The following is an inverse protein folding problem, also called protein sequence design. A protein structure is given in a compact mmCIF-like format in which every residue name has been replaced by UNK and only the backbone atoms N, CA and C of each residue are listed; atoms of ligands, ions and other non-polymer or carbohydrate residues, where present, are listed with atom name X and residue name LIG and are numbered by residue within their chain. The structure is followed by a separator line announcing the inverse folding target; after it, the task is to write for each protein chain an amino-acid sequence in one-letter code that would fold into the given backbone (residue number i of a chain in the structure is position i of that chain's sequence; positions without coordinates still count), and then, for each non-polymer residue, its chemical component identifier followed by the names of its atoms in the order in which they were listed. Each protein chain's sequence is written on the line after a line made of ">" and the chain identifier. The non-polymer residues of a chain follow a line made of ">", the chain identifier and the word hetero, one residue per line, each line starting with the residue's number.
data_IF_559249985424
#
_entry.id   IF_559249985424
#
_cell.length_a   1.000
_cell.length_b   1.000
_cell.length_c   1.000
_cell.angle_alpha   90.00
_cell.angle_beta   90.00
_cell.angle_gamma   90.00
#
_symmetry.space_group_name_H-M   'P 1'
#
loop_
_entity.id
_entity.type
_entity.pdbx_description
1 polymer ?
#
# COMPACT_ATOMS: atom_id res chain seq x y z
N UNK A 1 20.79 18.63 18.15
CA UNK A 1 20.51 18.42 17.25
C UNK A 1 21.23 17.18 17.06
N UNK A 2 20.15 15.78 17.62
CA UNK A 2 20.68 14.64 17.67
C UNK A 2 20.39 14.19 15.69
N UNK A 3 21.68 13.63 15.61
CA UNK A 3 21.00 13.47 14.36
C UNK A 3 20.61 11.76 14.32
N UNK A 4 19.44 11.39 14.12
CA UNK A 4 18.62 10.02 13.85
C UNK A 4 19.36 9.24 13.20
N UNK A 5 20.43 9.95 12.32
CA UNK A 5 21.26 8.92 11.07
C UNK A 5 22.17 8.18 12.03
N UNK A 6 22.57 8.69 12.74
CA UNK A 6 23.83 8.55 13.77
C UNK A 6 23.14 6.86 14.86
N UNK A 7 22.31 6.81 14.89
CA UNK A 7 21.47 5.54 16.30
C UNK A 7 21.55 4.48 15.66
N UNK A 8 22.79 3.76 16.70
CA UNK A 8 22.72 2.38 16.65
C UNK A 8 21.48 1.55 16.90
N UNK A 9 20.86 1.78 17.63
CA UNK A 9 19.42 1.57 17.78
C UNK A 9 18.51 1.29 16.46
N UNK A 10 17.93 2.41 15.86
CA UNK A 10 17.40 2.35 14.14
C UNK A 10 18.25 1.82 13.58
N UNK A 11 19.58 1.83 13.57
CA UNK A 11 20.84 0.94 12.40
C UNK A 11 20.28 -0.80 12.70
N UNK A 12 20.15 -0.87 13.80
CA UNK A 12 19.91 -2.31 14.16
C UNK A 12 18.58 -2.78 14.35
N UNK A 13 17.48 -1.79 14.31
CA UNK A 13 16.46 -1.97 13.87
C UNK A 13 15.81 -2.26 12.42
N UNK A 14 16.56 -1.24 11.36
CA UNK A 14 16.88 -1.46 10.06
C UNK A 14 17.12 -3.16 9.63
N UNK A 15 18.34 -3.78 9.85
CA UNK A 15 19.52 -4.48 9.80
C UNK A 15 17.77 -5.70 10.29
N UNK A 16 17.35 -5.64 11.30
CA UNK A 16 16.36 -6.79 11.92
C UNK A 16 15.31 -6.79 10.39
N UNK A 17 14.72 -5.28 10.18
CA UNK A 17 13.77 -5.61 9.49
C UNK A 17 14.12 -5.90 7.98
N UNK A 18 15.42 -5.65 7.44
CA UNK A 18 15.34 -6.17 6.18
C UNK A 18 15.77 -7.60 6.12
N UNK A 19 16.50 -8.31 7.12
CA UNK A 19 16.17 -9.58 7.63
C UNK A 19 14.80 -10.26 7.71
N UNK A 20 14.02 -9.77 8.16
CA UNK A 20 12.73 -10.35 8.11
C UNK A 20 11.82 -10.04 7.03
N UNK A 21 11.69 -9.07 5.99
CA UNK A 21 11.44 -8.96 4.60
C UNK A 21 12.31 -10.13 3.68
N UNK A 22 13.55 -10.11 3.94
CA UNK A 22 14.16 -11.12 3.36
C UNK A 22 14.05 -12.78 3.28
N UNK A 23 13.77 -13.02 5.25
CA UNK A 23 12.96 -14.33 4.93
C UNK A 23 11.33 -14.59 4.81
N UNK A 24 10.57 -13.24 5.04
CA UNK A 24 9.43 -13.69 4.48
C UNK A 24 9.40 -13.76 2.75
N UNK A 25 10.08 -12.94 2.31
CA UNK A 25 10.11 -13.08 0.75
C UNK A 25 11.07 -14.76 0.53
N UNK A 26 11.41 -15.57 1.09
CA UNK A 26 11.82 -16.70 1.38
C UNK A 26 11.13 -18.11 1.43
N UNK A 27 10.33 -17.82 2.42
CA UNK A 27 9.11 -18.51 3.54
C UNK A 27 7.94 -18.32 2.19
N UNK A 28 7.87 -17.03 1.32
CA UNK A 28 6.52 -17.17 0.42
C UNK A 28 6.45 -17.55 -0.94
N UNK A 29 8.28 -17.66 -1.60
CA UNK A 29 8.55 -18.59 -2.61
C UNK A 29 8.86 -20.29 -2.42
N UNK A 30 9.48 -20.65 -1.45
CA UNK A 30 10.15 -21.62 -1.03
C UNK A 30 8.61 -23.06 -0.84
N UNK A 31 7.82 -21.89 0.21
CA UNK A 31 6.74 -22.88 0.76
C UNK A 31 5.23 -22.20 0.47
N UNK A 32 4.73 -21.89 -0.93
CA UNK A 32 3.73 -21.41 -1.68
C UNK A 32 2.21 -22.14 -0.95
N UNK A 33 1.25 -21.71 -0.27
CA UNK A 33 0.13 -22.11 -0.11
C UNK A 33 -0.61 -22.43 -1.14
N UNK A 34 -0.41 -24.09 -0.77
CA UNK A 34 -1.00 -24.82 -2.14
C UNK A 34 -2.63 -25.29 -1.38
N UNK A 35 -3.54 -24.53 -1.82
CA UNK A 35 -4.92 -24.93 -1.41
C UNK A 35 -5.49 -25.79 -1.84
N UNK A 36 -4.76 -26.80 -2.55
CA UNK A 36 -5.39 -28.49 -2.80
C UNK A 36 -4.65 -29.24 -1.86
N UNK A 37 -3.85 -29.36 -1.24
CA UNK A 37 -3.25 -29.98 -0.11
C UNK A 37 -3.78 -29.99 1.14
N UNK A 38 -4.16 -30.94 1.66
CA UNK A 38 -4.46 -30.93 3.56
C UNK A 38 -3.14 -30.75 4.00
N UNK A 39 -2.91 -29.99 5.08
CA UNK A 39 -1.96 -29.55 5.81
C UNK A 39 -1.20 -30.96 6.58
N UNK A 40 -0.59 -31.60 5.71
CA UNK A 40 -0.29 -32.83 6.97
C UNK A 40 0.98 -32.65 7.60
N UNK A 41 1.39 -32.91 8.93
CA UNK A 41 2.47 -32.37 9.56
C UNK A 41 3.51 -33.44 8.29
N UNK A 42 4.54 -32.32 8.12
CA UNK A 42 5.98 -32.57 7.13
C UNK A 42 6.95 -31.94 8.06
N UNK A 43 7.49 -33.35 8.39
CA UNK A 43 8.82 -32.76 9.49
C UNK A 43 10.19 -32.08 8.40
N UNK A 44 9.87 -31.83 7.06
CA UNK A 44 10.52 -30.83 6.67
C UNK A 44 10.31 -29.56 6.47
N UNK A 45 8.91 -28.83 6.32
CA UNK A 45 8.78 -27.85 6.46
C UNK A 45 8.55 -27.69 8.22
N UNK A 46 8.33 -28.10 8.91
CA UNK A 46 8.94 -28.34 10.74
C UNK A 46 10.18 -27.85 11.02
N UNK A 47 10.88 -28.38 10.31
CA UNK A 47 12.59 -28.11 10.68
C UNK A 47 12.63 -26.70 9.78
N UNK A 48 12.07 -26.07 8.99
CA UNK A 48 12.34 -24.81 7.94
C UNK A 48 11.48 -23.90 8.80
N UNK A 49 10.56 -23.68 9.15
CA UNK A 49 10.10 -23.27 10.31
C UNK A 49 10.63 -22.75 11.32
N UNK A 50 11.31 -23.87 11.98
CA UNK A 50 12.42 -23.64 13.12
C UNK A 50 13.63 -23.00 12.94
N UNK A 51 14.41 -23.51 11.55
CA UNK A 51 15.39 -22.20 11.16
C UNK A 51 14.93 -20.51 10.65
N UNK A 52 13.97 -20.15 10.31
CA UNK A 52 13.30 -19.09 10.63
C UNK A 52 13.44 -18.56 11.36
N UNK A 53 12.75 -19.45 12.39
CA UNK A 53 12.79 -18.38 13.87
C UNK A 53 13.63 -18.60 14.73
N UNK A 54 14.44 -19.76 14.38
CA UNK A 54 15.78 -19.60 15.56
C UNK A 54 16.85 -18.46 14.28
N UNK A 55 17.23 -18.25 13.07
CA UNK A 55 17.35 -17.09 12.76
C UNK A 55 17.06 -16.03 13.20
N UNK A 56 15.50 -15.47 13.67
CA UNK A 56 15.58 -14.11 14.06
C UNK A 56 15.62 -13.81 15.50
N UNK A 57 15.71 -15.26 16.22
CA UNK A 57 16.01 -15.16 17.42
C UNK A 57 17.37 -14.81 17.85
N UNK A 58 18.43 -15.81 17.16
CA UNK A 58 19.93 -15.36 16.82
C UNK A 58 20.63 -14.00 16.77
N UNK A 59 19.46 -13.02 15.61
CA UNK A 59 20.16 -11.87 15.32
C UNK A 59 19.35 -11.53 16.17
N UNK A 60 18.21 -11.42 16.92
CA UNK A 60 18.00 -10.48 18.29
C UNK A 60 18.86 -10.51 19.62
N UNK A 61 18.94 -11.99 19.86
CA UNK A 61 20.09 -12.32 20.96
C UNK A 61 21.22 -11.17 20.81
N UNK A 62 21.99 -11.36 19.62
CA UNK A 62 23.61 -10.85 19.14
C UNK A 62 23.26 -9.60 19.10
N UNK A 63 22.18 -8.80 18.61
CA UNK A 63 21.80 -7.14 18.83
C UNK A 63 21.22 -6.78 20.55
N UNK A 64 20.90 -7.50 20.87
CA UNK A 64 21.06 -7.84 22.71
C UNK A 64 22.12 -7.79 23.28
N UNK A 65 23.02 -8.26 22.99
CA UNK A 65 24.07 -8.88 23.78
C UNK A 65 25.08 -7.41 23.17
N UNK A 66 25.09 -7.19 21.85
CA UNK A 66 25.87 -5.78 21.74
C UNK A 66 25.50 -4.62 22.28
N UNK A 67 23.88 -4.46 22.39
CA UNK A 67 23.28 -2.91 23.84
C UNK A 67 24.18 -3.47 24.84
N UNK A 68 23.94 -4.58 25.31
CA UNK A 68 24.32 -4.95 26.69
C UNK A 68 26.02 -4.58 27.14
N UNK A 69 26.71 -4.33 26.20
CA UNK A 69 28.15 -4.17 26.30
C UNK A 69 28.43 -2.59 26.25
N UNK A 70 27.88 -1.98 25.24
CA UNK A 70 27.77 -1.02 24.98
C UNK A 70 26.97 0.38 25.91
N UNK A 71 25.97 0.01 26.15
CA UNK A 71 24.88 0.84 26.21
C UNK A 71 24.43 1.17 28.08
N UNK A 72 24.81 0.37 29.10
CA UNK A 72 24.53 0.88 30.66
C UNK A 72 22.71 0.51 30.74
N UNK A 73 22.41 0.48 31.68
CA UNK A 73 21.04 0.20 32.06
C UNK A 73 19.90 0.91 31.26
N UNK A 74 20.20 2.05 31.21
CA UNK A 74 19.29 3.10 30.57
C UNK A 74 19.33 2.49 29.24
N UNK A 75 20.16 2.35 28.77
CA UNK A 75 20.18 2.40 27.15
C UNK A 75 19.57 0.67 26.74
N UNK A 76 20.01 -0.37 27.94
CA UNK A 76 19.33 -1.97 27.48
C UNK A 76 18.08 -1.53 28.00
N UNK A 77 17.20 -0.66 28.77
CA UNK A 77 15.82 -1.02 28.91
C UNK A 77 15.28 -0.13 27.48
N UNK A 78 15.96 0.65 27.07
CA UNK A 78 15.11 1.43 25.45
C UNK A 78 15.46 0.40 24.36
N UNK A 79 16.28 -0.19 23.78
CA UNK A 79 16.88 -1.80 23.54
C UNK A 79 15.66 -2.87 23.99
N UNK A 80 15.49 -2.90 25.18
CA UNK A 80 14.47 -4.09 25.30
C UNK A 80 13.51 -3.83 24.92
N UNK A 81 12.66 -2.29 24.96
CA UNK A 81 11.18 -1.76 24.41
C UNK A 81 11.38 -2.12 22.62
N UNK A 82 12.48 -1.95 22.20
CA UNK A 82 12.77 -1.89 20.28
C UNK A 82 12.91 -3.55 20.71
N UNK A 83 13.36 -4.28 20.94
CA UNK A 83 13.53 -5.56 20.53
C UNK A 83 11.86 -6.47 20.75
N UNK A 84 11.21 -5.42 21.98
CA UNK A 84 9.60 -6.44 21.72
C UNK A 84 8.76 -5.76 20.51
N UNK A 85 8.95 -4.13 20.06
CA UNK A 85 8.05 -4.55 18.53
C UNK A 85 8.89 -5.40 17.73
N UNK A 86 10.47 -5.38 17.46
CA UNK A 86 10.97 -6.34 16.16
C UNK A 86 10.46 -7.74 16.38
N UNK A 87 10.00 -8.42 17.84
CA UNK A 87 9.50 -9.54 17.90
C UNK A 87 8.06 -9.83 17.51
N UNK A 88 7.37 -8.48 18.22
CA UNK A 88 6.08 -8.24 17.63
C UNK A 88 5.77 -7.77 15.83
N UNK A 89 6.46 -7.19 15.28
CA UNK A 89 6.23 -6.76 13.92
C UNK A 89 6.34 -8.47 13.37
N UNK A 90 7.25 -9.31 13.88
CA UNK A 90 7.89 -10.24 12.86
C UNK A 90 7.25 -11.43 13.19
N UNK A 91 6.19 -11.53 14.52
CA UNK A 91 4.89 -12.35 14.37
C UNK A 91 3.69 -11.25 13.49
N UNK A 92 3.59 -10.92 13.75
CA UNK A 92 2.49 -10.13 12.75
C UNK A 92 2.73 -10.19 11.49
N UNK A 93 4.67 -10.18 10.43
CA UNK A 93 4.65 -10.46 9.21
C UNK A 93 4.71 -11.56 8.79
N UNK A 94 4.72 -12.17 9.69
CA UNK A 94 5.39 -14.11 9.30
C UNK A 94 3.72 -14.93 9.00
N UNK A 95 3.34 -14.46 10.31
CA UNK A 95 1.71 -15.18 10.42
C UNK A 95 0.55 -14.52 9.35
N UNK A 96 0.51 -12.83 9.01
CA UNK A 96 0.21 -12.72 7.45
C UNK A 96 0.72 -12.62 6.30
N UNK A 97 1.93 -13.68 6.16
CA UNK A 97 2.61 -13.57 5.01
C UNK A 97 2.14 -14.93 4.58
N UNK A 98 1.75 -15.08 3.02
CA UNK A 98 0.79 -16.24 2.03
C UNK A 98 1.99 -17.06 2.19
N UNK A 99 2.24 -18.08 3.31
CA UNK A 99 3.03 -19.21 3.43
C UNK A 99 2.42 -20.58 3.85
N UNK A 100 2.84 -22.02 3.59
CA UNK A 100 2.38 -22.64 4.64
C UNK A 100 2.21 -23.13 5.72
N UNK A 101 3.57 -22.64 6.36
CA UNK A 101 4.21 -22.98 7.94
C UNK A 101 3.43 -22.17 8.82
N UNK A 102 2.73 -21.06 8.42
CA UNK A 102 2.52 -19.70 9.25
C UNK A 102 1.08 -19.97 10.71
N UNK A 103 0.57 -21.49 10.34
CA UNK A 103 -0.28 -22.46 11.08
C UNK A 103 0.35 -22.65 12.68
N UNK A 104 1.31 -23.34 11.90
CA UNK A 104 2.61 -24.11 13.17
C UNK A 104 3.80 -22.95 13.64
N UNK A 105 3.65 -21.13 13.44
CA UNK A 105 4.49 -20.78 13.70
C UNK A 105 4.39 -19.93 15.04
N UNK A 106 5.94 -20.60 15.95
CA UNK A 106 5.69 -20.28 17.66
C UNK A 106 5.66 -18.82 17.44
N UNK A 107 5.39 -17.99 18.30
CA UNK A 107 5.29 -16.53 18.55
C UNK A 107 6.95 -16.45 19.08
N UNK A 108 7.49 -15.44 18.74
CA UNK A 108 8.39 -14.44 19.00
C UNK A 108 8.05 -13.96 20.78
N UNK A 109 7.70 -12.91 20.29
CA UNK A 109 6.85 -12.70 21.82
C UNK A 109 6.81 -13.31 22.43
N UNK A 110 6.05 -14.68 22.72
CA UNK A 110 5.89 -15.30 23.75
C UNK A 110 7.23 -15.83 24.40
N UNK A 111 8.31 -16.59 23.38
CA UNK A 111 9.47 -16.70 23.99
C UNK A 111 10.33 -15.73 24.43
N UNK A 112 10.55 -14.60 23.82
CA UNK A 112 11.24 -13.79 24.69
C UNK A 112 10.61 -12.98 25.53
N UNK A 113 8.99 -12.61 25.66
CA UNK A 113 8.69 -11.66 26.61
C UNK A 113 7.23 -12.62 27.43
N UNK A 114 7.69 -13.77 27.43
CA UNK A 114 6.19 -14.46 28.10
C UNK A 114 5.06 -13.46 27.74
N UNK A 115 4.59 -12.91 26.93
CA UNK A 115 3.52 -12.60 26.42
C UNK A 115 2.29 -13.23 25.39
N UNK A 116 1.40 -13.05 24.61
CA UNK A 116 0.33 -14.01 24.13
C UNK A 116 -0.54 -12.66 23.57
N UNK A 117 0.04 -11.25 23.87
CA UNK A 117 -1.01 -9.99 23.51
C UNK A 117 -0.74 -9.16 23.01
N UNK A 118 0.51 -9.24 21.93
CA UNK A 118 1.36 -8.26 20.91
C UNK A 118 0.88 -6.97 20.52
N UNK A 119 -0.27 -7.74 20.16
CA UNK A 119 -1.57 -6.17 19.35
C UNK A 119 -1.88 -5.48 20.15
N UNK A 120 -2.23 -5.89 21.27
CA UNK A 120 -2.66 -4.39 22.32
C UNK A 120 -1.48 -4.01 23.04
N UNK A 121 -0.60 -5.03 23.44
CA UNK A 121 0.58 -4.72 24.78
C UNK A 121 1.38 -3.41 23.65
N UNK A 122 1.73 -3.52 22.25
CA UNK A 122 2.22 -2.95 21.33
C UNK A 122 1.44 -1.17 21.47
N UNK A 123 0.15 -1.23 21.03
CA UNK A 123 -0.69 0.05 21.43
C UNK A 123 -0.72 1.25 22.93
N UNK A 124 -0.44 -0.06 23.76
CA UNK A 124 -0.31 -0.05 24.88
C UNK A 124 0.89 0.78 25.53
N UNK A 125 2.04 0.23 24.77
CA UNK A 125 3.40 0.94 24.98
C UNK A 125 3.37 2.08 24.15
N UNK A 126 3.21 2.39 22.72
CA UNK A 126 3.00 3.35 22.18
C UNK A 126 2.19 4.49 23.08
N UNK A 127 1.29 4.38 23.29
CA UNK A 127 0.38 5.35 24.32
C UNK A 127 1.36 5.71 25.74
N UNK A 128 1.76 4.94 25.92
CA UNK A 128 3.35 5.63 27.02
C UNK A 128 4.31 6.38 26.51
N UNK A 129 4.76 5.94 25.34
CA UNK A 129 5.81 6.46 25.24
C UNK A 129 5.28 8.18 24.05
N UNK A 130 4.28 8.10 23.97
CA UNK A 130 3.51 9.33 23.33
C UNK A 130 3.00 10.27 24.63
N UNK A 131 2.57 9.60 25.40
CA UNK A 131 2.42 10.30 27.03
C UNK A 131 3.62 10.80 27.97
N UNK A 132 4.58 10.02 27.75
CA UNK A 132 6.14 9.95 28.05
C UNK A 132 6.95 11.04 27.48
N UNK A 133 7.22 12.59 28.48
CA UNK A 133 7.74 13.15 27.90
C UNK A 133 9.69 12.82 27.80
N UNK A 134 9.38 11.54 28.35
CA UNK A 134 11.35 11.05 28.30
C UNK A 134 11.53 10.45 27.24
N UNK A 135 10.60 9.96 26.32
CA UNK A 135 10.72 8.97 25.15
C UNK A 135 11.53 9.35 24.44
N UNK A 136 12.67 8.65 23.67
CA UNK A 136 13.61 9.06 23.18
C UNK A 136 13.12 8.81 21.45
N UNK A 137 13.78 9.95 20.71
CA UNK A 137 13.14 10.17 19.21
C UNK A 137 13.26 8.70 18.23
N UNK A 138 14.21 8.01 19.06
CA UNK A 138 14.79 7.28 18.22
C UNK A 138 14.06 5.47 18.52
N UNK A 139 13.24 5.51 19.49
CA UNK A 139 12.16 4.53 19.89
C UNK A 139 11.02 5.14 19.08
N UNK A 140 10.29 6.23 19.01
CA UNK A 140 9.48 6.88 18.18
C UNK A 140 9.65 6.66 17.19
N UNK A 141 10.89 6.47 16.57
CA UNK A 141 10.70 6.22 14.63
C UNK A 141 10.86 4.70 14.74
N UNK A 142 11.04 3.89 15.83
CA UNK A 142 11.30 2.33 15.62
C UNK A 142 9.60 1.79 14.98
N UNK A 143 8.66 2.79 16.12
CA UNK A 143 6.87 2.35 16.35
C UNK A 143 6.62 3.03 15.11
N UNK A 144 7.31 4.21 14.19
CA UNK A 144 6.55 4.85 13.28
C UNK A 144 7.05 3.62 11.61
N UNK A 145 8.39 2.88 12.20
CA UNK A 145 8.84 2.83 10.47
C UNK A 145 7.46 0.86 10.90
N UNK A 146 7.32 0.68 12.09
CA UNK A 146 6.35 -0.46 12.63
C UNK A 146 5.33 -0.42 11.73
N UNK A 147 4.97 0.88 12.10
CA UNK A 147 3.23 1.42 11.71
C UNK A 147 3.57 1.45 9.93
N UNK A 148 4.39 2.18 9.29
CA UNK A 148 5.11 2.34 8.19
C UNK A 148 4.97 0.63 6.98
N UNK A 149 5.54 -0.45 8.27
CA UNK A 149 5.74 -2.04 7.70
C UNK A 149 4.19 -2.80 7.95
N UNK A 150 2.66 -1.79 7.83
CA UNK A 150 1.86 -2.31 7.71
C UNK A 150 1.42 -3.11 9.22
N UNK A 151 2.07 -3.01 10.75
CA UNK A 151 1.30 -3.26 11.17
C UNK A 151 0.45 -3.10 11.93
N UNK A 152 -0.56 -3.94 12.06
CA UNK A 152 -2.01 -3.24 12.54
C UNK A 152 -2.47 -3.87 13.77
N UNK A 153 -1.98 -5.28 14.52
CA UNK A 153 -2.00 -5.70 15.86
C UNK A 153 -3.79 -5.32 16.01
N UNK A 154 -4.41 -4.98 17.22
CA UNK A 154 -5.61 -5.09 17.54
C UNK A 154 -6.33 -4.19 16.72
N UNK A 155 -6.28 -3.07 15.88
CA UNK A 155 -6.82 -2.49 15.01
C UNK A 155 -7.33 -3.51 14.02
N UNK A 156 -7.00 -4.38 13.49
CA UNK A 156 -7.07 -5.30 12.06
C UNK A 156 -8.63 -5.37 11.78
N UNK A 157 -9.53 -5.58 13.13
CA UNK A 157 -11.07 -5.41 12.62
C UNK A 157 -11.86 -4.19 12.92
N UNK A 158 -11.10 -3.30 13.15
CA UNK A 158 -11.34 -2.14 13.46
C UNK A 158 -11.06 -1.34 11.88
N UNK A 159 -11.79 0.11 11.71
CA UNK A 159 -11.29 0.53 10.64
C UNK A 159 -10.26 0.89 11.00
N UNK A 160 -9.11 0.28 10.62
CA UNK A 160 -7.49 0.60 10.94
C UNK A 160 -6.85 1.50 10.62
N UNK A 161 -7.04 2.31 9.21
CA UNK A 161 -6.71 3.43 8.79
C UNK A 161 -6.61 4.81 9.82
N UNK A 162 -8.03 4.49 9.96
CA UNK A 162 -8.31 5.95 10.68
C UNK A 162 -6.96 5.98 12.23
N UNK A 163 -7.24 5.02 12.83
CA UNK A 163 -6.59 4.70 14.48
C UNK A 163 -4.73 4.71 14.00
N UNK A 164 -4.44 4.10 13.32
CA UNK A 164 -3.55 4.07 12.95
C UNK A 164 -2.57 5.32 12.26
N UNK A 165 -3.31 5.99 11.07
CA UNK A 165 -2.88 7.70 10.98
C UNK A 165 -2.82 8.34 11.99
N UNK A 166 -3.70 7.96 12.63
CA UNK A 166 -3.49 8.94 13.95
C UNK A 166 -2.58 9.37 15.05
N UNK A 167 -1.90 7.59 15.05
CA UNK A 167 -0.43 7.29 15.86
C UNK A 167 0.94 7.63 14.79
N UNK A 168 0.72 7.65 13.52
CA UNK A 168 1.62 8.34 12.58
C UNK A 168 2.15 9.93 12.95
N UNK A 169 0.72 10.29 12.74
CA UNK A 169 0.61 11.82 12.80
C UNK A 169 1.39 12.00 14.40
N UNK A 170 1.10 11.78 15.29
CA UNK A 170 1.38 11.85 16.74
C UNK A 170 2.95 11.77 16.52
N UNK A 171 3.02 10.19 16.13
CA UNK A 171 4.59 9.89 16.20
C UNK A 171 5.45 11.26 15.54
N UNK A 172 5.23 11.45 13.86
CA UNK A 172 5.86 12.83 13.13
C UNK A 172 5.83 13.72 14.17
N UNK A 173 4.70 14.26 14.71
CA UNK A 173 4.89 15.71 15.47
C UNK A 173 6.17 15.39 16.52
N UNK A 174 6.13 14.44 17.11
CA UNK A 174 7.24 13.71 18.46
C UNK A 174 8.48 13.74 17.69
N UNK A 175 8.50 13.21 16.84
CA UNK A 175 10.27 12.68 16.43
C UNK A 175 10.52 14.26 15.60
N UNK A 176 9.85 14.88 14.98
CA UNK A 176 10.18 16.32 13.84
C UNK A 176 9.76 17.58 14.51
N UNK A 177 8.63 17.55 15.48
CA UNK A 177 8.48 18.66 16.27
C UNK A 177 7.59 19.20 15.18
N UNK A 178 7.21 19.23 13.87
CA UNK A 178 6.24 20.32 13.09
C UNK A 178 5.08 19.28 12.73
N UNK A 179 4.06 19.56 12.64
CA UNK A 179 2.40 18.86 11.64
C UNK A 179 3.24 18.49 10.79
N UNK A 180 2.37 16.87 10.17
CA UNK A 180 2.48 16.66 8.57
C UNK A 180 1.95 17.51 7.83
N UNK A 181 1.13 18.05 8.19
CA UNK A 181 0.40 19.09 7.37
C UNK A 181 1.16 20.64 7.01
N UNK A 182 2.27 20.62 7.78
CA UNK A 182 3.02 22.41 7.27
C UNK A 182 4.14 21.19 6.25
N UNK A 183 4.60 20.39 6.23
CA UNK A 183 5.47 19.77 5.32
C UNK A 183 5.24 20.11 4.21
N UNK A 184 5.80 20.32 3.25
CA UNK A 184 5.01 20.86 1.55
C UNK A 184 5.28 19.49 1.08
N UNK A 185 4.39 19.14 0.54
CA UNK A 185 4.50 17.71 -0.71
C UNK A 185 5.57 17.75 -1.17
N UNK A 186 6.72 17.54 -1.30
CA UNK A 186 7.91 17.79 -1.98
C UNK A 186 7.81 16.06 -2.61
N UNK A 187 7.68 16.09 -4.01
CA UNK A 187 7.30 14.56 -4.82
C UNK A 187 8.96 13.90 -5.05
N UNK A 188 9.22 13.11 -3.95
CA UNK A 188 10.52 12.88 -3.72
C UNK A 188 10.92 11.85 -4.67
N UNK A 189 10.02 11.73 -5.65
CA UNK A 189 10.60 10.67 -7.01
C UNK A 189 9.58 11.03 -8.19
N UNK A 190 9.64 11.86 -8.96
CA UNK A 190 8.72 12.15 -9.91
C UNK A 190 8.38 10.89 -10.42
N UNK A 191 8.88 10.00 -10.87
CA UNK A 191 9.11 8.99 -11.76
C UNK A 191 8.36 7.30 -11.23
N UNK A 192 8.20 7.08 -10.05
CA UNK A 192 8.01 6.03 -8.96
C UNK A 192 5.94 5.99 -9.27
N UNK A 193 5.55 7.18 -9.64
CA UNK A 193 4.07 7.71 -9.51
C UNK A 193 3.33 6.86 -10.78
N UNK A 194 4.20 6.44 -11.78
CA UNK A 194 3.63 6.06 -12.77
C UNK A 194 3.60 4.63 -12.67
N UNK A 195 3.53 3.23 -11.42
CA UNK A 195 3.54 2.41 -11.72
C UNK A 195 3.31 1.42 -10.40
N UNK A 196 2.75 2.89 -9.58
CA UNK A 196 2.15 1.90 -8.11
C UNK A 196 0.61 2.71 -8.25
N UNK A 197 -0.59 2.18 -9.62
CA UNK A 197 -1.91 2.51 -8.94
C UNK A 197 -2.45 1.12 -7.90
N UNK A 198 -2.11 1.23 -6.87
CA UNK A 198 -2.99 0.39 -5.83
C UNK A 198 -3.02 1.42 -4.57
N UNK A 199 -4.21 2.15 -4.65
CA UNK A 199 -4.74 2.48 -3.58
C UNK A 199 -6.43 2.95 -3.79
N UNK A 200 -7.36 1.99 -3.29
CA UNK A 200 -8.52 2.84 -3.00
C UNK A 200 -8.72 3.19 -1.90
N UNK A 201 -9.28 4.74 -2.67
CA UNK A 201 -10.00 5.68 -1.63
C UNK A 201 -10.17 7.00 -3.06
N UNK A 202 -11.46 7.08 -3.43
CA UNK A 202 -12.39 7.80 -3.76
C UNK A 202 -11.38 9.58 -4.64
N UNK A 203 -10.87 9.33 -5.48
CA UNK A 203 -10.58 10.58 -6.62
C UNK A 203 -12.16 10.39 -7.45
N UNK A 204 -12.03 12.19 -7.13
CA UNK A 204 -13.29 12.45 -7.63
C UNK A 204 -12.16 12.69 -9.33
N UNK A 205 -12.16 11.84 -10.33
CA UNK A 205 -12.17 11.99 -11.94
C UNK A 205 -12.62 13.44 -12.04
N UNK A 206 -12.00 13.84 -13.12
CA UNK A 206 -12.71 15.25 -13.24
C UNK A 206 -13.79 14.40 -14.62
N UNK A 207 -14.85 15.10 -14.61
CA UNK A 207 -16.40 14.46 -15.22
C UNK A 207 -16.12 14.33 -16.19
N UNK A 208 -16.55 13.19 -16.73
CA UNK A 208 -16.85 12.41 -17.37
C UNK A 208 -17.68 12.98 -18.73
N UNK A 209 -18.55 14.21 -18.37
CA UNK A 209 -19.53 15.14 -18.85
C UNK A 209 -18.92 15.76 -20.58
N UNK A 210 -17.71 16.20 -19.97
CA UNK A 210 -16.96 16.87 -21.21
C UNK A 210 -16.78 16.41 -22.29
N UNK A 211 -16.69 15.00 -22.19
CA UNK A 211 -16.64 13.75 -23.55
C UNK A 211 -18.05 14.22 -24.23
N UNK A 212 -19.29 14.00 -23.29
CA UNK A 212 -19.90 14.30 -24.14
C UNK A 212 -20.96 15.23 -24.55
N UNK A 213 -20.20 16.52 -24.47
CA UNK A 213 -20.21 17.37 -25.41
C UNK A 213 -19.76 17.70 -26.55
N UNK A 214 -18.29 16.36 -26.78
CA UNK A 214 -17.72 16.41 -27.79
C UNK A 214 -18.02 15.73 -28.99
N UNK A 215 -19.10 14.65 -27.98
CA UNK A 215 -19.39 13.36 -28.61
C UNK A 215 -21.04 14.00 -29.24
N UNK A 216 -21.62 14.67 -28.61
CA UNK A 216 -22.77 15.71 -29.08
C UNK A 216 -22.33 16.61 -29.93
N UNK A 217 -21.22 17.61 -30.16
CA UNK A 217 -20.73 18.49 -31.05
C UNK A 217 -20.57 17.19 -32.61
N UNK A 218 -19.79 16.48 -32.53
CA UNK A 218 -19.79 15.67 -33.71
C UNK A 218 -20.82 15.20 -34.18
N UNK A 219 -21.74 14.50 -33.55
CA UNK A 219 -23.04 14.31 -34.10
C UNK A 219 -24.17 15.63 -34.67
N UNK A 220 -24.24 16.47 -33.87
CA UNK A 220 -24.75 17.65 -34.76
C UNK A 220 -23.76 17.91 -36.14
N UNK A 221 -22.95 18.05 -35.94
CA UNK A 221 -22.18 18.04 -37.09
C UNK A 221 -22.43 17.37 -38.16
N UNK A 222 -22.13 15.75 -38.13
CA UNK A 222 -22.55 15.27 -39.02
C UNK A 222 -24.52 15.30 -39.37
N UNK A 223 -24.87 15.53 -38.48
CA UNK A 223 -26.64 15.91 -39.19
C UNK A 223 -26.67 16.89 -39.81
N UNK A 224 -25.49 17.67 -39.48
CA UNK A 224 -25.88 19.03 -40.73
C UNK A 224 -25.20 19.09 -42.14
N UNK A 225 -24.11 17.71 -41.88
CA UNK A 225 -23.37 17.34 -42.98
C UNK A 225 -24.17 16.81 -44.02
N UNK A 226 -25.31 15.89 -42.96
CA UNK A 226 -26.38 14.52 -43.90
C UNK A 226 -27.36 15.28 -44.45
N UNK A 227 -28.00 16.22 -43.56
CA UNK A 227 -29.30 17.51 -44.49
C UNK A 227 -28.71 17.96 -45.44
N UNK A 228 -27.47 18.88 -45.72
CA UNK A 228 -27.02 19.46 -46.37
C UNK A 228 -26.74 18.72 -47.70
N UNK A 229 -26.26 17.53 -47.57
CA UNK A 229 -26.19 16.26 -48.92
C UNK A 229 -27.68 15.94 -48.97
N UNK A 230 -28.52 15.79 -48.42
CA UNK A 230 -30.02 15.42 -48.71
C UNK A 230 -30.90 16.52 -49.39
N UNK A 231 -30.21 17.68 -49.11
CA UNK A 231 -30.63 18.91 -49.86
C UNK A 231 -30.41 18.99 -51.71
N UNK A 232 -28.60 18.97 -51.45
CA UNK A 232 -27.72 19.31 -52.74
C UNK A 232 -28.59 17.50 -53.99
N UNK A 233 -29.14 16.58 -53.17
CA UNK A 233 -29.01 15.54 -54.29
C UNK A 233 -30.29 15.53 -54.65
N UNK A 234 -31.45 16.17 -53.76
CA UNK A 234 -33.02 16.07 -54.05
C UNK A 234 -32.85 17.18 -54.96
N UNK A 235 -32.50 18.66 -55.13
CA UNK A 235 -32.42 19.19 -55.87
C UNK A 235 -31.57 19.13 -56.97
N UNK A 236 -30.02 18.03 -57.13
CA UNK A 236 -29.78 17.57 -58.21
C UNK A 236 -30.94 16.22 -59.31
N UNK A 237 -31.85 15.89 -58.34
CA UNK A 237 -32.70 14.80 -58.69
C UNK A 237 -33.68 15.54 -59.98
N UNK A 238 -34.55 16.60 -59.07
CA UNK A 238 -35.66 16.78 -59.79
C UNK A 238 -35.38 18.13 -60.77
N UNK A 239 -33.92 18.40 -60.67
CA UNK A 239 -34.01 19.38 -62.10
C UNK A 239 -33.62 18.49 -63.04
N UNK A 240 -33.43 17.20 -63.11
CA UNK A 240 -33.09 15.72 -64.02
C UNK A 240 -34.02 15.05 -64.33
N UNK A 241 -35.37 14.85 -62.94
CA UNK A 241 -36.77 14.66 -63.70
C UNK A 241 -37.55 15.73 -65.31
N UNK A 242 -37.67 16.93 -64.01
CA UNK A 242 -38.17 17.75 -65.08
C UNK A 242 -37.30 17.98 -66.63
N UNK A 243 -36.56 18.09 -66.50
CA UNK A 243 -35.71 17.80 -67.86
C UNK A 243 -36.54 17.00 -68.88
N UNK A 244 -36.33 15.33 -68.28
CA UNK A 244 -36.95 13.90 -68.62
C UNK A 244 -38.32 14.33 -68.94
N UNK A 245 -39.08 14.98 -68.05
CA UNK A 245 -40.89 15.26 -68.92
C UNK A 245 -40.89 16.25 -69.41
N UNK A 246 -40.05 17.38 -69.43
CA UNK A 246 -39.93 18.55 -70.78
C UNK A 246 -39.97 17.90 -72.33
N UNK A 247 -38.62 16.97 -71.85
CA UNK A 247 -38.23 16.34 -73.26
C UNK A 247 -39.42 15.26 -73.65
N UNK A 248 -40.43 14.22 -73.09
CA UNK A 248 -40.98 13.67 -73.41
C UNK A 248 -42.78 14.24 -73.69
N UNK A 249 -42.67 15.35 -72.43
CA UNK A 249 -43.68 16.00 -73.44
C UNK A 249 -43.56 17.11 -74.50
N UNK A 250 -42.17 17.04 -75.35
CA UNK A 250 -42.44 17.75 -76.52
C UNK A 250 -42.06 16.84 -77.67
N UNK A 251 -42.11 15.36 -77.35
CA UNK A 251 -42.04 14.02 -78.09
C UNK A 251 -43.54 13.86 -78.04
N UNK A 252 -44.62 13.97 -77.17
CA UNK A 252 -45.66 13.45 -77.09
C UNK A 252 -46.92 14.41 -78.08
N UNK A 253 -46.49 15.87 -78.66
CA UNK A 253 -46.67 16.53 -79.59
C UNK A 253 -46.88 16.42 -80.92
N UNK A 254 -45.98 15.29 -80.62
CA UNK A 254 -45.39 14.83 -82.83
C UNK A 254 -46.25 13.63 -82.97
N UNK A 255 -47.22 12.66 -82.13
CA UNK A 255 -48.08 12.08 -82.61
C UNK A 255 -49.52 12.12 -82.33
N UNK A 256 -50.05 13.22 -83.28
CA UNK A 256 -51.32 13.09 -83.19
C UNK A 256 -52.19 13.81 -84.97
#
# INVERSE_FOLDING_TARGET
>A
MYSIENSVLLMQFRQFCSELMRLKALVEKSYPVDDARPITPNAALDSHIDEVRQSLLTLLEQQAQRTSDIGGTIGFGIFREAEYVMATLADETLLNARWSGREQWSLLEEELFHSHASGDLFFSKLDRLLTSGSATNDLAMIYFQALALDFKGRYRNSDPRRQIDRYRRQLFLKIYGQPVSELKPQPVFLQTYESTVIEDETRHIPSSHLWWFVVAGVLAVWIVASSLLWVDLEAGISARVERIQAAARTSGATTR
#
